data_IF_665709229081
#
_entry.id   IF_665709229081
#
_cell.length_a   1.000
_cell.length_b   1.000
_cell.length_c   1.000
_cell.angle_alpha   90.00
_cell.angle_beta   90.00
_cell.angle_gamma   90.00
#
_symmetry.space_group_name_H-M   'P 1'
#
loop_
_entity.id
_entity.type
_entity.pdbx_description
1 polymer ?
#
# COMPACT_ATOMS: atom_id res chain seq x y z
N UNK A 1 -14.62 45.33 -53.72
CA UNK A 1 -14.35 44.91 -51.91
C UNK A 1 -15.21 43.98 -51.83
N UNK A 2 -14.47 42.93 -51.13
CA UNK A 2 -13.47 42.58 -50.43
C UNK A 2 -13.27 41.18 -49.96
N UNK A 3 -12.02 40.93 -50.73
CA UNK A 3 -11.41 39.39 -50.61
C UNK A 3 -10.83 39.85 -49.18
N UNK A 4 -11.52 38.77 -48.10
CA UNK A 4 -10.77 38.68 -46.90
C UNK A 4 -9.82 37.40 -46.42
N UNK A 5 -8.11 38.22 -46.87
CA UNK A 5 -7.28 37.62 -46.37
C UNK A 5 -7.07 37.16 -45.15
N UNK A 6 -7.55 36.08 -44.50
CA UNK A 6 -7.06 35.71 -43.33
C UNK A 6 -5.87 35.85 -42.85
N UNK A 7 -4.59 36.51 -42.55
CA UNK A 7 -3.65 36.62 -42.08
C UNK A 7 -2.78 35.71 -41.34
N UNK A 8 -2.08 34.91 -42.36
CA UNK A 8 -1.09 34.19 -41.60
C UNK A 8 -0.21 34.30 -39.78
N UNK A 9 -1.01 33.39 -39.48
CA UNK A 9 -0.33 33.49 -38.17
C UNK A 9 0.47 31.76 -38.27
N UNK A 10 1.58 31.72 -38.25
CA UNK A 10 3.12 30.72 -38.25
C UNK A 10 2.41 29.44 -38.97
N UNK A 11 2.32 28.70 -39.43
CA UNK A 11 2.06 27.46 -39.96
C UNK A 11 2.61 26.16 -39.68
N UNK A 12 3.31 26.33 -38.17
CA UNK A 12 3.72 25.35 -37.59
C UNK A 12 2.88 24.94 -36.48
N UNK A 13 2.08 25.88 -35.98
CA UNK A 13 1.12 25.92 -34.89
C UNK A 13 -0.06 25.39 -34.71
N UNK A 14 -0.87 23.92 -33.95
CA UNK A 14 -2.30 23.61 -34.21
C UNK A 14 -2.97 23.36 -32.82
N UNK A 15 -4.25 24.25 -32.80
CA UNK A 15 -5.10 23.77 -31.96
C UNK A 15 -6.61 22.40 -32.06
N UNK A 16 -5.77 21.74 -31.12
CA UNK A 16 -6.60 20.21 -30.86
C UNK A 16 -7.95 20.59 -29.39
N UNK A 17 -8.88 20.32 -30.11
CA UNK A 17 -10.28 20.13 -28.59
C UNK A 17 -10.47 18.27 -28.75
N UNK A 18 -9.85 17.93 -27.89
CA UNK A 18 -9.93 16.66 -27.08
C UNK A 18 -11.14 16.50 -26.42
N UNK A 19 -12.22 15.92 -26.19
CA UNK A 19 -13.85 15.63 -25.54
C UNK A 19 -13.92 17.17 -25.15
N UNK A 20 -13.61 18.28 -25.38
CA UNK A 20 -13.60 19.34 -24.30
C UNK A 20 -12.29 20.28 -23.65
N UNK A 21 -11.20 19.39 -24.06
CA UNK A 21 -9.91 19.70 -23.45
C UNK A 21 -9.41 20.61 -24.55
N UNK A 22 -8.59 21.71 -24.19
CA UNK A 22 -7.93 22.74 -25.38
C UNK A 22 -6.45 22.01 -25.21
N UNK A 23 -5.36 22.11 -26.49
CA UNK A 23 -4.14 21.92 -26.81
C UNK A 23 -3.82 22.76 -27.54
N UNK A 24 -2.86 22.99 -27.72
CA UNK A 24 -1.67 23.81 -28.48
C UNK A 24 -0.56 22.77 -28.98
N UNK A 25 -0.29 23.03 -30.04
CA UNK A 25 0.90 21.63 -30.72
C UNK A 25 1.49 22.05 -31.94
N UNK A 26 2.53 21.69 -32.52
CA UNK A 26 3.07 21.69 -33.83
C UNK A 26 2.87 20.86 -34.55
N UNK A 27 3.04 20.89 -35.94
CA UNK A 27 2.53 19.88 -36.94
C UNK A 27 3.72 19.07 -36.89
N UNK A 28 4.82 19.74 -36.69
CA UNK A 28 5.90 18.55 -36.43
C UNK A 28 5.72 17.56 -35.31
N UNK A 29 5.66 17.77 -34.30
CA UNK A 29 5.35 17.07 -33.11
C UNK A 29 4.14 16.18 -33.23
N UNK A 30 3.14 16.05 -34.05
CA UNK A 30 2.28 15.52 -34.35
C UNK A 30 1.96 14.47 -35.81
N UNK A 31 3.48 14.64 -36.43
CA UNK A 31 4.08 13.91 -37.54
C UNK A 31 5.37 13.40 -37.04
N UNK A 32 5.88 13.54 -35.88
CA UNK A 32 6.92 12.84 -35.64
C UNK A 32 7.08 11.42 -35.14
N UNK A 33 5.85 10.83 -35.13
CA UNK A 33 5.53 9.57 -34.88
C UNK A 33 4.75 8.64 -35.95
N UNK A 34 5.06 7.60 -36.30
CA UNK A 34 4.01 7.06 -37.50
C UNK A 34 2.42 6.28 -36.35
N UNK A 35 1.80 7.62 -36.31
CA UNK A 35 0.74 7.23 -35.41
C UNK A 35 -1.06 7.90 -36.64
N UNK A 36 -2.33 7.84 -35.62
CA UNK A 36 -3.33 8.14 -36.35
C UNK A 36 -3.15 9.80 -36.49
N UNK A 37 -2.55 10.70 -35.77
CA UNK A 37 -2.77 11.63 -35.58
C UNK A 37 -2.07 12.18 -36.79
N UNK A 38 -0.72 11.40 -37.12
CA UNK A 38 0.36 11.95 -38.56
C UNK A 38 -0.76 12.02 -39.86
N UNK A 39 -1.78 10.84 -39.66
CA UNK A 39 -2.65 11.06 -40.66
C UNK A 39 -3.51 11.41 -40.68
N UNK A 40 -3.72 12.11 -39.96
CA UNK A 40 -5.16 13.20 -39.97
C UNK A 40 -4.37 14.48 -40.20
N UNK A 41 -3.35 14.90 -39.95
CA UNK A 41 -2.56 16.30 -40.17
C UNK A 41 -1.57 16.27 -41.54
N UNK A 42 -1.39 15.07 -42.15
CA UNK A 42 -1.05 14.71 -43.54
C UNK A 42 -1.82 15.44 -44.87
N UNK A 43 -3.38 15.57 -44.20
CA UNK A 43 -4.16 15.93 -45.39
C UNK A 43 -4.86 14.45 -46.21
N UNK A 44 -4.36 13.45 -45.34
CA UNK A 44 -5.18 12.02 -46.08
C UNK A 44 -6.29 11.88 -45.79
N UNK A 45 -7.13 12.12 -44.44
CA UNK A 45 -7.96 12.08 -43.42
C UNK A 45 -8.85 13.59 -43.35
N UNK A 46 -10.15 13.36 -43.34
CA UNK A 46 -10.94 14.53 -43.04
C UNK A 46 -10.74 14.90 -42.11
N UNK A 47 -10.77 15.91 -41.46
CA UNK A 47 -10.57 16.37 -40.26
C UNK A 47 -11.82 17.61 -39.97
N UNK A 48 -12.30 17.15 -38.98
CA UNK A 48 -13.81 18.43 -38.36
C UNK A 48 -13.04 19.45 -37.51
N UNK A 49 -13.63 20.44 -38.22
CA UNK A 49 -12.72 21.72 -37.60
C UNK A 49 -14.21 22.84 -37.03
N UNK A 50 -13.66 23.26 -35.97
CA UNK A 50 -15.03 24.27 -35.55
C UNK A 50 -14.81 25.83 -36.48
N UNK A 51 -15.83 26.73 -36.00
CA UNK A 51 -15.57 27.97 -36.66
C UNK A 51 -14.42 29.13 -36.17
N UNK A 52 -13.66 28.36 -34.78
CA UNK A 52 -12.54 29.09 -34.27
C UNK A 52 -11.21 28.77 -34.55
N UNK A 53 -10.98 27.26 -35.41
CA UNK A 53 -10.51 27.26 -36.16
C UNK A 53 -9.90 25.31 -35.60
N UNK A 54 -10.54 25.07 -34.31
CA UNK A 54 -9.92 23.82 -34.07
C UNK A 54 -10.22 22.77 -34.23
N UNK A 55 -9.23 21.70 -34.00
CA UNK A 55 -9.67 20.33 -34.59
C UNK A 55 -10.31 19.44 -33.49
N UNK A 56 -11.61 18.85 -33.64
CA UNK A 56 -12.35 18.00 -32.77
C UNK A 56 -12.27 16.87 -32.88
N UNK A 57 -11.47 16.24 -31.89
CA UNK A 57 -11.09 14.72 -31.56
C UNK A 57 -12.40 14.54 -30.39
N UNK A 58 -13.06 13.39 -30.60
CA UNK A 58 -14.18 12.78 -30.12
C UNK A 58 -13.56 11.68 -29.02
N UNK A 59 -12.66 12.15 -27.86
CA UNK A 59 -11.84 11.46 -26.95
C UNK A 59 -11.98 12.34 -25.72
N UNK A 60 -11.12 11.22 -24.64
CA UNK A 60 -11.01 12.13 -23.38
C UNK A 60 -10.21 12.46 -23.47
N UNK A 61 -9.90 14.11 -22.98
CA UNK A 61 -8.72 15.12 -23.18
C UNK A 61 -8.31 14.93 -22.36
N UNK A 62 -8.26 13.80 -20.58
CA UNK A 62 -7.68 13.61 -19.29
C UNK A 62 -5.94 13.38 -19.52
N UNK A 63 -6.13 12.53 -20.35
CA UNK A 63 -4.29 11.69 -20.50
C UNK A 63 -3.70 12.34 -22.00
N UNK A 64 -4.40 13.40 -22.46
CA UNK A 64 -4.09 14.11 -23.82
C UNK A 64 -2.45 14.47 -24.26
N UNK A 65 -2.17 15.50 -22.75
CA UNK A 65 -0.94 15.80 -22.15
C UNK A 65 0.25 14.47 -22.53
N UNK A 66 0.10 13.65 -21.89
CA UNK A 66 0.75 12.27 -21.82
C UNK A 66 1.33 11.67 -23.16
N UNK A 67 0.40 11.75 -24.06
CA UNK A 67 0.31 11.38 -25.27
C UNK A 67 1.05 12.17 -26.02
N UNK A 68 0.79 14.25 -25.71
CA UNK A 68 1.44 14.94 -26.76
C UNK A 68 3.21 14.65 -26.14
N UNK A 69 3.24 14.54 -24.86
CA UNK A 69 4.80 14.49 -24.61
C UNK A 69 5.43 13.11 -24.88
N UNK A 70 4.83 12.45 -25.02
CA UNK A 70 5.29 10.98 -25.60
C UNK A 70 5.89 11.53 -27.32
N UNK A 71 5.15 12.31 -28.01
CA UNK A 71 5.17 12.74 -29.16
C UNK A 71 6.22 13.45 -29.17
N UNK A 72 6.89 14.04 -28.34
CA UNK A 72 7.46 15.00 -28.02
C UNK A 72 9.12 14.38 -27.76
N UNK A 73 8.91 13.03 -27.00
CA UNK A 73 10.26 12.60 -26.05
C UNK A 73 10.75 11.62 -26.39
N UNK A 74 9.85 10.64 -26.99
CA UNK A 74 9.75 9.80 -27.54
C UNK A 74 9.63 8.55 -26.28
N UNK A 75 9.16 9.02 -24.65
CA UNK A 75 9.34 7.86 -24.28
C UNK A 75 8.76 9.36 -23.23
N UNK A 76 8.03 8.53 -22.16
CA UNK A 76 7.39 9.46 -20.89
C UNK A 76 7.84 8.35 -19.64
N UNK A 77 7.70 9.16 -18.70
CA UNK A 77 7.48 8.44 -17.39
C UNK A 77 6.17 8.12 -17.06
N UNK A 78 5.83 6.82 -16.89
CA UNK A 78 4.46 6.38 -16.81
C UNK A 78 4.09 6.76 -15.04
N UNK A 79 2.65 7.04 -14.94
CA UNK A 79 2.15 7.12 -13.99
C UNK A 79 2.45 5.95 -12.88
N UNK A 80 2.39 6.54 -11.66
CA UNK A 80 2.34 5.11 -10.41
C UNK A 80 0.85 3.96 -10.72
N UNK A 81 0.01 5.02 -11.00
CA UNK A 81 -1.41 4.09 -11.10
C UNK A 81 -1.38 3.66 -11.82
N UNK A 82 -2.27 2.31 -11.42
CA UNK A 82 -2.53 0.94 -12.71
C UNK A 82 -3.75 1.24 -13.15
N UNK A 83 -4.74 1.82 -12.65
CA UNK A 83 -6.01 2.44 -13.86
C UNK A 83 -5.17 3.43 -14.88
N UNK A 84 -4.65 4.50 -14.32
CA UNK A 84 -4.29 5.87 -14.83
C UNK A 84 -3.74 5.11 -16.08
N UNK A 85 -2.59 4.22 -16.22
CA UNK A 85 -1.96 3.08 -17.25
C UNK A 85 -2.71 2.81 -18.09
N UNK A 86 -3.60 1.95 -17.47
CA UNK A 86 -4.75 0.87 -18.37
C UNK A 86 -5.52 2.39 -18.72
N UNK A 87 -5.77 3.54 -18.58
CA UNK A 87 -6.72 4.79 -19.28
C UNK A 87 -5.56 5.32 -20.50
N UNK A 88 -4.17 5.91 -20.40
CA UNK A 88 -3.08 5.86 -20.96
C UNK A 88 -3.33 4.91 -22.57
N UNK A 89 -3.09 3.79 -21.63
CA UNK A 89 -2.52 2.68 -22.54
C UNK A 89 -3.90 2.55 -23.62
N UNK A 90 -5.25 2.85 -23.28
CA UNK A 90 -6.70 2.95 -24.26
C UNK A 90 -6.19 3.83 -25.30
N UNK A 91 -6.05 5.17 -24.79
CA UNK A 91 -5.34 6.39 -25.66
C UNK A 91 -4.24 6.10 -26.21
N UNK A 92 -3.28 5.51 -26.44
CA UNK A 92 -2.18 5.16 -26.79
C UNK A 92 -2.53 4.02 -28.17
N UNK A 93 -3.19 3.06 -27.86
CA UNK A 93 -4.17 1.84 -28.92
C UNK A 93 -5.00 2.64 -29.84
N UNK A 94 -5.77 3.76 -28.98
CA UNK A 94 -6.41 4.97 -29.97
C UNK A 94 -6.05 5.42 -31.17
N UNK A 95 -4.86 6.21 -30.66
CA UNK A 95 -3.84 6.99 -31.92
C UNK A 95 -3.13 6.14 -32.49
N UNK A 96 -2.73 4.89 -32.05
CA UNK A 96 -1.87 3.58 -32.66
C UNK A 96 -0.30 4.42 -32.85
N UNK A 97 -0.25 4.05 -31.38
CA UNK A 97 1.55 4.93 -30.63
C UNK A 97 1.49 3.80 -30.17
N UNK A 98 2.77 2.72 -31.01
CA UNK A 98 3.06 1.46 -31.01
C UNK A 98 3.91 1.45 -29.58
N UNK A 99 5.01 1.82 -29.55
CA UNK A 99 6.02 2.28 -28.48
C UNK A 99 5.53 2.72 -27.18
N UNK A 100 4.65 3.86 -27.49
CA UNK A 100 3.88 3.40 -26.22
C UNK A 100 2.73 2.44 -25.37
N UNK A 101 1.82 1.86 -26.10
CA UNK A 101 1.60 0.97 -25.60
C UNK A 101 2.49 -0.60 -25.07
N UNK A 102 3.39 -0.75 -26.05
CA UNK A 102 4.61 -1.82 -25.79
C UNK A 102 5.15 -0.89 -24.19
N UNK A 103 5.55 0.25 -23.97
CA UNK A 103 5.94 0.50 -22.72
C UNK A 103 4.53 0.28 -21.59
N UNK A 104 3.17 1.08 -21.70
CA UNK A 104 2.41 0.47 -21.03
C UNK A 104 1.98 -0.97 -20.49
N UNK A 105 2.39 -1.88 -21.49
CA UNK A 105 1.64 -3.30 -21.46
C UNK A 105 3.09 -3.77 -20.53
N UNK A 106 4.11 -3.62 -20.91
CA UNK A 106 5.11 -4.06 -19.91
C UNK A 106 5.52 -3.41 -19.18
N UNK A 107 5.10 -2.42 -18.30
CA UNK A 107 4.76 -1.69 -17.11
C UNK A 107 3.66 -2.68 -16.50
N UNK A 108 2.44 -2.85 -16.89
CA UNK A 108 1.35 -3.46 -16.39
C UNK A 108 2.17 -5.15 -15.95
N UNK A 109 2.41 -5.99 -16.63
CA UNK A 109 2.85 -6.92 -16.80
C UNK A 109 4.47 -7.28 -15.89
N UNK A 110 4.80 -6.66 -15.48
CA UNK A 110 5.98 -5.90 -14.70
C UNK A 110 5.50 -5.88 -13.43
N UNK A 111 4.34 -5.51 -13.21
CA UNK A 111 3.62 -5.01 -11.64
C UNK A 111 2.50 -6.41 -12.03
N UNK A 112 1.89 -7.00 -13.10
CA UNK A 112 0.93 -8.46 -12.69
C UNK A 112 1.72 -9.54 -12.31
N UNK A 113 3.19 -9.44 -12.34
CA UNK A 113 4.05 -10.20 -11.68
C UNK A 113 3.85 -10.15 -10.26
N UNK A 114 3.90 -9.06 -9.75
CA UNK A 114 3.67 -8.97 -8.23
C UNK A 114 2.58 -9.33 -7.79
N UNK A 115 1.52 -9.42 -8.27
CA UNK A 115 0.09 -10.18 -8.43
C UNK A 115 0.04 -11.91 -8.01
N UNK A 116 0.91 -12.09 -8.77
CA UNK A 116 0.89 -13.45 -8.52
C UNK A 116 2.35 -14.14 -8.02
N UNK A 117 3.23 -13.35 -7.43
CA UNK A 117 4.29 -14.03 -6.82
C UNK A 117 4.06 -14.49 -5.38
N UNK A 118 3.18 -15.57 -4.87
CA UNK A 118 3.07 -16.20 -4.04
C UNK A 118 2.04 -15.90 -2.60
N UNK A 119 1.06 -16.49 -1.87
CA UNK A 119 0.17 -15.58 -0.70
C UNK A 119 1.75 -15.33 -0.41
N UNK A 120 1.10 -13.38 -0.01
CA UNK A 120 2.14 -12.96 0.45
C UNK A 120 2.24 -13.20 2.20
N UNK A 121 3.09 -14.25 2.54
CA UNK A 121 3.12 -14.64 3.98
C UNK A 121 3.23 -13.77 4.74
N UNK A 122 2.27 -13.34 5.67
CA UNK A 122 2.29 -12.25 6.92
C UNK A 122 2.78 -12.51 8.02
N UNK A 123 3.90 -12.48 7.60
CA UNK A 123 5.29 -13.03 9.13
C UNK A 123 4.51 -12.37 10.37
N UNK A 124 4.22 -12.47 11.54
CA UNK A 124 4.14 -12.76 12.83
C UNK A 124 5.13 -12.68 13.45
N UNK A 125 6.04 -11.93 13.33
CA UNK A 125 7.27 -12.13 14.65
C UNK A 125 7.29 -12.17 16.31
N UNK A 126 7.20 -13.19 16.72
CA UNK A 126 7.33 -13.57 18.12
C UNK A 126 8.80 -13.15 18.88
N UNK A 127 8.60 -12.16 19.72
CA UNK A 127 9.40 -11.96 20.65
C UNK A 127 9.68 -12.53 21.98
N UNK A 128 10.84 -12.48 22.66
CA UNK A 128 11.08 -13.02 23.65
C UNK A 128 11.37 -12.23 25.09
N UNK A 129 11.89 -10.97 24.29
CA UNK A 129 12.69 -9.44 25.51
C UNK A 129 12.04 -8.61 24.65
N UNK A 130 11.15 -7.62 25.89
CA UNK A 130 10.96 -6.22 26.07
C UNK A 130 12.15 -5.33 24.95
N UNK A 131 12.94 -5.58 24.98
CA UNK A 131 13.97 -4.87 24.78
C UNK A 131 13.76 -4.81 22.68
N UNK A 132 13.43 -6.30 22.23
CA UNK A 132 13.35 -6.92 21.13
C UNK A 132 11.72 -5.89 20.51
N UNK A 133 10.67 -6.17 21.21
CA UNK A 133 9.51 -6.21 21.40
C UNK A 133 9.67 -4.16 20.84
N UNK A 134 10.24 -3.50 22.22
CA UNK A 134 10.60 -2.04 21.42
C UNK A 134 11.29 -1.63 20.26
N UNK A 135 11.88 -2.13 20.01
CA UNK A 135 13.08 -2.08 18.37
C UNK A 135 11.75 -2.15 17.51
N UNK A 136 11.14 -3.06 17.08
CA UNK A 136 10.22 -3.27 16.64
C UNK A 136 8.88 -2.67 16.04
N UNK A 137 8.68 -1.86 17.45
CA UNK A 137 7.84 -0.84 17.61
C UNK A 137 8.19 0.79 17.42
N UNK A 138 9.75 0.41 17.45
CA UNK A 138 10.03 1.61 17.04
C UNK A 138 10.42 1.97 15.57
N UNK A 139 11.19 0.44 15.06
CA UNK A 139 11.17 0.64 13.79
C UNK A 139 9.63 0.58 12.81
N UNK A 140 8.69 0.26 13.03
CA UNK A 140 7.53 0.07 12.38
C UNK A 140 7.13 1.43 11.87
N UNK A 141 6.95 2.02 11.01
CA UNK A 141 5.99 3.21 10.34
C UNK A 141 3.79 2.64 10.24
N UNK A 142 3.79 1.54 10.24
CA UNK A 142 2.37 0.84 10.49
C UNK A 142 2.02 1.07 12.31
N UNK A 143 0.72 0.62 12.45
CA UNK A 143 -0.06 1.09 13.61
C UNK A 143 0.56 -0.31 14.26
N UNK A 144 0.83 -0.73 15.28
CA UNK A 144 1.15 -2.16 16.23
C UNK A 144 0.60 -2.62 16.63
N UNK A 145 -0.25 -3.76 16.71
CA UNK A 145 -0.54 -4.99 17.76
C UNK A 145 -0.05 -5.90 18.53
N UNK A 146 0.48 -5.58 19.80
CA UNK A 146 1.24 -6.88 20.38
C UNK A 146 0.38 -7.19 21.32
N UNK A 147 0.47 -8.90 20.98
CA UNK A 147 -0.26 -9.68 22.26
C UNK A 147 1.13 -10.43 22.75
N UNK A 148 0.87 -9.84 24.33
CA UNK A 148 1.93 -10.89 25.12
C UNK A 148 0.98 -11.93 25.86
N UNK A 149 1.55 -12.96 25.66
CA UNK A 149 0.95 -14.23 26.64
C UNK A 149 1.86 -15.16 27.10
N UNK A 150 2.10 -15.10 28.71
CA UNK A 150 2.96 -15.68 29.45
C UNK A 150 2.06 -16.77 29.86
N UNK A 151 1.94 -18.04 29.16
CA UNK A 151 1.29 -19.08 30.02
C UNK A 151 1.96 -19.72 31.45
N UNK A 152 3.17 -19.43 31.67
CA UNK A 152 3.75 -20.02 32.63
C UNK A 152 2.74 -19.53 33.83
N UNK A 153 2.78 -18.23 33.78
CA UNK A 153 1.70 -17.47 34.89
C UNK A 153 0.03 -17.61 34.86
N UNK A 154 -0.02 -18.91 33.53
CA UNK A 154 -1.60 -19.37 33.98
C UNK A 154 -2.03 -20.23 34.80
N UNK A 155 -1.26 -20.69 35.75
CA UNK A 155 -0.91 -22.08 36.46
C UNK A 155 -1.65 -21.24 37.87
N UNK A 156 -1.76 -19.86 38.15
CA UNK A 156 -1.99 -19.27 38.81
C UNK A 156 -3.69 -18.26 38.78
N UNK A 157 -4.33 -18.83 37.91
CA UNK A 157 -5.59 -18.63 37.71
C UNK A 157 -6.42 -19.38 38.45
N UNK A 158 -7.52 -18.86 38.97
CA UNK A 158 -8.55 -18.97 39.79
C UNK A 158 -9.33 -19.73 39.00
N UNK A 159 -9.43 -19.32 37.59
CA UNK A 159 -10.98 -19.96 36.49
C UNK A 159 -10.79 -20.86 35.96
N UNK A 160 -11.46 -21.86 36.03
CA UNK A 160 -10.77 -23.27 35.04
C UNK A 160 -11.45 -22.44 33.97
N UNK A 161 -11.47 -21.37 32.94
CA UNK A 161 -12.16 -21.55 32.35
C UNK A 161 -10.67 -20.71 31.62
N UNK A 162 -9.27 -20.89 32.17
CA UNK A 162 -8.10 -19.37 31.65
C UNK A 162 -7.56 -20.44 30.35
N UNK A 163 -7.22 -21.53 30.09
CA UNK A 163 -6.95 -22.20 29.30
C UNK A 163 -7.95 -21.71 27.43
N UNK A 164 -9.58 -21.92 28.00
CA UNK A 164 -10.10 -21.60 27.17
C UNK A 164 -10.47 -19.80 26.46
N UNK A 165 -9.69 -18.83 27.67
CA UNK A 165 -10.14 -17.24 27.65
C UNK A 165 -8.16 -17.66 27.14
N UNK A 166 -7.53 -17.94 26.67
CA UNK A 166 -6.42 -17.87 26.07
C UNK A 166 -6.54 -17.90 25.21
N UNK A 167 -7.12 -19.25 24.52
CA UNK A 167 -7.10 -19.86 23.39
C UNK A 167 -8.26 -18.83 22.56
N UNK A 168 -9.22 -18.46 23.22
CA UNK A 168 -10.00 -17.45 22.44
C UNK A 168 -9.61 -15.87 22.31
N UNK A 169 -8.56 -15.44 23.08
CA UNK A 169 -7.32 -14.62 22.67
C UNK A 169 -6.45 -14.76 21.69
N UNK A 170 -5.79 -15.83 21.08
CA UNK A 170 -5.05 -16.53 20.21
C UNK A 170 -5.85 -16.17 19.15
N UNK A 171 -7.17 -17.04 18.94
CA UNK A 171 -8.46 -17.15 17.92
C UNK A 171 -8.49 -15.50 17.64
N UNK A 172 -8.99 -14.87 17.87
CA UNK A 172 -9.13 -13.35 17.99
C UNK A 172 -7.62 -12.89 16.85
N UNK A 173 -6.55 -12.79 17.78
CA UNK A 173 -5.62 -12.41 17.38
C UNK A 173 -5.24 -12.92 16.05
N UNK A 174 -5.30 -14.30 15.53
CA UNK A 174 -5.04 -14.69 14.40
C UNK A 174 -6.42 -13.95 13.46
N UNK A 175 -8.15 -14.18 13.75
CA UNK A 175 -8.55 -13.63 12.96
C UNK A 175 -8.15 -11.83 12.78
N UNK A 176 -7.47 -11.55 13.51
CA UNK A 176 -7.29 -9.56 13.21
C UNK A 176 -5.81 -10.12 12.31
N UNK A 177 -4.88 -10.44 12.64
CA UNK A 177 -4.08 -10.92 11.66
C UNK A 177 -4.50 -11.05 10.30
N UNK A 178 -5.30 -12.37 9.81
CA UNK A 178 -6.10 -12.25 8.69
C UNK A 178 -7.04 -11.12 7.96
N UNK A 179 -7.15 -10.28 8.64
CA UNK A 179 -8.78 -9.29 8.26
C UNK A 179 -7.32 -8.13 7.93
N UNK A 180 -6.05 -7.82 8.84
CA UNK A 180 -5.73 -6.80 8.48
C UNK A 180 -3.75 -6.09 8.51
N UNK A 181 -3.57 -7.71 8.22
CA UNK A 181 -2.32 -8.12 8.30
C UNK A 181 -1.50 -7.18 6.95
N UNK A 182 -2.07 -6.13 6.01
CA UNK A 182 -1.55 -5.20 5.13
C UNK A 182 -1.32 -4.09 6.17
N UNK A 183 -2.46 -3.54 7.05
CA UNK A 183 -2.89 -2.24 7.38
C UNK A 183 -1.64 -2.57 8.87
N UNK A 184 -1.61 -3.45 9.77
CA UNK A 184 -0.74 -3.34 11.27
C UNK A 184 -0.31 -4.18 11.31
N UNK A 185 1.36 -3.79 11.63
CA UNK A 185 2.06 -5.01 12.31
C UNK A 185 1.11 -5.59 13.62
N UNK A 186 1.41 -6.85 13.58
CA UNK A 186 1.04 -7.80 14.29
C UNK A 186 2.39 -8.52 14.97
N UNK A 187 2.62 -8.56 16.21
CA UNK A 187 3.85 -9.06 17.13
C UNK A 187 3.20 -10.07 18.03
N UNK A 188 3.85 -11.07 18.66
CA UNK A 188 3.71 -12.21 19.64
C UNK A 188 4.47 -12.11 20.88
N UNK A 189 4.21 -11.85 21.38
CA UNK A 189 5.25 -11.16 23.13
C UNK A 189 5.11 -12.22 23.93
N UNK A 190 5.66 -13.66 23.58
CA UNK A 190 6.44 -14.24 25.04
C UNK A 190 7.11 -14.84 25.64
N UNK A 191 7.75 -13.29 26.38
CA UNK A 191 8.72 -12.98 26.96
C UNK A 191 8.07 -13.53 28.34
N UNK A 192 8.86 -13.60 29.26
CA UNK A 192 8.66 -13.59 31.12
C UNK A 192 8.58 -12.67 31.97
N UNK A 193 9.11 -11.80 31.39
CA UNK A 193 9.34 -10.29 32.17
C UNK A 193 8.05 -9.80 32.79
N UNK A 194 6.92 -9.88 32.50
CA UNK A 194 5.98 -9.47 32.89
C UNK A 194 5.13 -10.57 34.11
N UNK A 195 4.06 -10.28 35.21
CA UNK A 195 3.68 -10.85 35.71
C UNK A 195 2.47 -10.89 35.76
N UNK A 196 1.93 -10.60 34.14
CA UNK A 196 0.74 -10.55 33.48
C UNK A 196 0.48 -11.84 32.67
N UNK A 197 -0.85 -12.26 32.82
CA UNK A 197 -0.38 -14.11 31.90
C UNK A 197 -1.20 -12.98 30.33
N UNK A 198 -1.86 -12.34 29.96
CA UNK A 198 -2.22 -12.10 29.19
C UNK A 198 -2.61 -10.67 28.66
N UNK A 199 -2.07 -9.84 27.72
CA UNK A 199 -1.94 -8.81 27.51
C UNK A 199 -2.25 -8.36 25.94
N UNK A 200 -2.80 -7.21 25.89
CA UNK A 200 -2.94 -6.32 23.88
C UNK A 200 -2.36 -4.92 24.62
N UNK A 201 -1.79 -4.85 23.79
CA UNK A 201 -1.07 -3.46 23.62
C UNK A 201 -1.35 -3.14 22.46
N UNK A 202 -1.73 -1.70 22.26
CA UNK A 202 -1.51 -0.77 20.87
C UNK A 202 -1.10 0.24 20.17
N UNK A 203 -0.44 0.31 19.76
CA UNK A 203 0.67 1.54 19.30
C UNK A 203 0.36 1.91 17.94
N UNK A 204 0.21 3.44 18.06
CA UNK A 204 -0.30 4.27 16.70
C UNK A 204 0.93 5.40 17.03
N UNK A 205 1.70 5.52 15.26
CA UNK A 205 2.46 6.50 15.35
C UNK A 205 3.40 6.51 16.74
N UNK A 206 4.33 4.79 16.36
CA UNK A 206 5.26 4.47 17.88
C UNK A 206 5.08 4.59 19.42
N UNK A 207 4.01 5.08 19.52
CA UNK A 207 3.46 5.13 21.32
C UNK A 207 2.42 4.58 21.48
N UNK A 208 2.27 4.24 22.71
CA UNK A 208 1.09 3.36 23.20
C UNK A 208 0.50 4.20 23.44
N UNK A 209 -0.99 3.43 22.73
CA UNK A 209 -2.52 4.18 22.85
C UNK A 209 -3.47 3.72 23.66
N UNK A 210 -3.40 2.38 24.04
CA UNK A 210 -4.04 1.94 24.83
C UNK A 210 -3.97 0.61 24.98
N UNK A 211 -4.12 0.12 25.98
CA UNK A 211 -3.77 -1.35 26.35
C UNK A 211 -4.75 -2.03 27.23
N UNK A 212 -5.22 -3.47 27.05
CA UNK A 212 -6.24 -4.34 27.58
C UNK A 212 -5.52 -5.54 28.12
N UNK A 213 -5.61 -5.73 29.47
CA UNK A 213 -5.38 -6.65 30.49
C UNK A 213 -6.45 -6.96 30.70
N UNK A 214 -6.29 -8.45 30.15
CA UNK A 214 -6.77 -10.14 29.98
C UNK A 214 -7.05 -10.75 31.33
N UNK A 215 -6.96 -10.04 32.42
CA UNK A 215 -6.95 -10.57 33.81
C UNK A 215 -7.29 -9.15 34.84
N UNK A 216 -8.10 -9.96 36.11
CA UNK A 216 -8.47 -8.96 36.85
C UNK A 216 -7.99 -9.65 38.20
N UNK A 217 -7.74 -8.89 38.74
CA UNK A 217 -7.78 -9.14 40.50
C UNK A 217 -9.06 -8.85 40.89
N UNK A 218 -8.76 -10.59 41.84
CA UNK A 218 -9.91 -10.67 42.75
C UNK A 218 -9.64 -10.93 44.10
N UNK A 219 -9.83 -10.43 44.85
CA UNK A 219 -9.27 -10.30 46.65
C UNK A 219 -10.14 -11.42 47.29
N UNK A 220 -10.06 -12.36 47.45
CA UNK A 220 -10.29 -13.28 48.50
C UNK A 220 -9.38 -13.44 49.92
N UNK A 221 -9.89 -13.64 50.63
CA UNK A 221 -9.75 -13.23 52.52
C UNK A 221 -8.63 -13.53 52.48
N UNK A 222 -7.63 -14.19 52.07
CA UNK A 222 -5.76 -14.14 52.60
C UNK A 222 -5.06 -14.27 51.41
N UNK A 223 -5.11 -14.51 49.57
CA UNK A 223 -4.56 -14.56 48.48
C UNK A 223 -5.16 -13.31 47.49
N UNK A 224 -3.91 -12.95 46.83
CA UNK A 224 -4.20 -12.68 45.76
C UNK A 224 -4.98 -13.40 44.82
N UNK A 225 -5.62 -13.72 43.94
CA UNK A 225 -6.64 -14.52 42.95
C UNK A 225 -6.56 -13.91 41.82
N UNK A 226 -5.66 -14.17 40.72
CA UNK A 226 -5.47 -13.87 39.13
C UNK A 226 -6.88 -14.39 38.36
N UNK A 227 -7.80 -13.91 37.94
CA UNK A 227 -8.60 -14.07 36.85
C UNK A 227 -8.75 -13.54 35.63
N UNK A 228 -7.94 -14.66 34.69
CA UNK A 228 -7.92 -14.49 33.27
C UNK A 228 -9.41 -14.59 32.55
N UNK A 229 -9.81 -13.43 32.00
CA UNK A 229 -9.95 -13.30 31.32
C UNK A 229 -10.39 -12.56 29.65
N UNK A 230 -11.61 -12.51 28.63
CA UNK A 230 -11.67 -12.18 27.37
C UNK A 230 -12.51 -11.49 27.14
N UNK A 231 -12.08 -10.03 27.46
CA UNK A 231 -12.78 -8.61 27.32
C UNK A 231 -13.07 -8.46 25.55
N UNK A 232 -13.38 -9.47 24.61
CA UNK A 232 -13.26 -9.59 23.27
C UNK A 232 -13.84 -8.21 22.99
N UNK A 233 -15.24 -7.79 23.16
CA UNK A 233 -15.73 -6.26 22.84
C UNK A 233 -14.32 -5.35 22.77
N UNK A 234 -14.13 -4.82 24.22
CA UNK A 234 -13.14 -3.62 24.48
C UNK A 234 -11.77 -4.30 23.21
N UNK A 235 -11.13 -5.41 23.30
CA UNK A 235 -9.72 -5.76 22.31
C UNK A 235 -9.99 -5.36 20.87
N UNK A 236 -11.35 -5.54 20.43
CA UNK A 236 -11.74 -5.00 19.24
C UNK A 236 -12.11 -3.77 18.68
N UNK A 237 -12.65 -3.15 19.26
CA UNK A 237 -12.99 -1.85 19.68
C UNK A 237 -11.63 -0.64 19.82
N UNK A 238 -10.26 -1.03 20.43
CA UNK A 238 -9.07 -0.87 20.57
C UNK A 238 -8.73 -1.03 19.02
N UNK A 239 -8.79 -2.23 18.63
CA UNK A 239 -7.88 -2.64 17.27
C UNK A 239 -8.78 -1.96 16.20
N UNK A 240 -9.98 -1.28 16.26
CA UNK A 240 -10.70 -0.41 15.30
C UNK A 240 -10.01 0.90 15.45
N UNK A 241 -9.91 1.49 16.71
CA UNK A 241 -9.47 2.81 17.24
C UNK A 241 -8.32 2.67 16.55
N UNK A 242 -6.93 1.75 16.76
CA UNK A 242 -5.52 1.99 16.28
C UNK A 242 -5.55 2.64 14.51
N UNK A 243 -6.78 1.72 13.76
CA UNK A 243 -6.30 1.69 12.52
C UNK A 243 -6.67 3.02 11.93
N UNK A 244 -6.94 4.63 12.81
CA UNK A 244 -7.14 5.99 12.80
C UNK A 244 -5.54 6.52 13.04
N UNK A 245 -4.59 5.66 13.29
CA UNK A 245 -3.21 5.82 13.11
C UNK A 245 -2.37 5.31 11.85
N UNK A 246 -3.05 4.70 10.86
CA UNK A 246 -2.56 4.28 10.11
C UNK A 246 -1.89 5.95 9.10
N UNK A 247 -0.77 5.73 8.60
CA UNK A 247 -0.46 6.63 8.06
C UNK A 247 -0.51 6.22 6.37
N UNK A 248 -2.27 6.84 6.09
CA UNK A 248 -3.42 6.21 4.68
C UNK A 248 -2.32 6.30 3.87
N UNK A 249 -0.84 7.03 3.56
CA UNK A 249 -0.61 7.18 2.35
C UNK A 249 -0.81 7.87 1.16
N UNK A 250 -2.15 8.47 1.49
CA UNK A 250 -2.66 9.57 0.18
C UNK A 250 -2.00 10.58 0.01
N UNK A 251 -1.87 10.32 -1.03
CA UNK A 251 -1.09 11.36 -2.20
C UNK A 251 -1.45 12.53 -1.89
N UNK A 252 -1.00 13.74 -1.05
CA UNK A 252 -1.68 15.21 -1.17
C UNK A 252 -2.33 15.57 -2.22
N UNK A 253 -1.88 15.55 -3.33
CA UNK A 253 -2.60 15.39 -4.77
C UNK A 253 -4.09 14.96 -5.32
N UNK A 254 -4.44 13.65 -4.71
CA UNK A 254 -5.60 13.03 -4.99
C UNK A 254 -6.52 12.12 -3.98
N UNK A 255 -5.44 12.21 -2.71
CA UNK A 255 -6.54 11.79 -1.44
C UNK A 255 -6.79 10.28 -1.69
N UNK A 256 -6.35 9.36 -2.71
CA UNK A 256 -6.16 7.81 -2.69
C UNK A 256 -5.07 7.00 -1.84
N UNK A 257 -5.18 5.76 -1.65
CA UNK A 257 -3.97 4.75 -0.92
C UNK A 257 -3.13 4.40 -1.94
N UNK A 258 -3.67 4.76 -3.03
CA UNK A 258 -2.66 3.93 -4.42
C UNK A 258 -1.62 4.35 -4.76
N UNK A 259 -1.02 5.76 -4.40
CA UNK A 259 -0.31 6.27 -4.62
C UNK A 259 1.34 6.83 -4.18
N UNK A 260 1.27 5.90 -2.80
CA UNK A 260 2.90 5.37 -2.29
C UNK A 260 2.70 4.57 -2.64
N UNK A 261 4.12 4.10 -3.49
CA UNK A 261 5.06 2.97 -3.49
C UNK A 261 5.12 2.74 -2.07
N UNK A 262 4.56 1.31 -1.72
CA UNK A 262 5.16 0.49 -1.11
C UNK A 262 6.82 -0.08 -1.24
N UNK A 263 7.40 1.19 -0.52
CA UNK A 263 8.80 0.90 -0.72
C UNK A 263 8.60 -0.32 -0.02
N UNK A 264 9.38 -1.28 -1.30
CA UNK A 264 9.77 -2.65 -0.40
C UNK A 264 10.60 -2.75 0.82
N UNK A 265 9.53 -2.86 1.99
CA UNK A 265 10.00 -2.69 3.06
C UNK A 265 11.39 -3.10 3.43
N UNK A 266 12.18 -1.60 3.71
CA UNK A 266 13.42 -1.82 4.56
C UNK A 266 13.59 -2.62 5.52
N UNK A 267 12.50 -3.83 5.95
CA UNK A 267 12.83 -5.15 6.85
C UNK A 267 13.76 -5.45 5.75
N UNK A 268 15.15 -5.32 5.61
CA UNK A 268 16.48 -6.03 5.44
C UNK A 268 15.82 -7.63 5.22
N UNK A 269 16.02 -8.31 4.22
CA UNK A 269 15.65 -9.74 4.56
C UNK A 269 16.87 -10.24 5.35
N UNK A 270 18.14 -9.81 5.52
CA UNK A 270 19.71 -10.14 6.28
C UNK A 270 19.32 -10.10 7.71
N UNK A 271 18.09 -9.21 8.04
CA UNK A 271 18.15 -9.00 9.28
C UNK A 271 17.22 -10.22 10.24
N UNK A 272 16.28 -10.48 9.69
CA UNK A 272 15.39 -11.65 10.29
C UNK A 272 16.27 -12.87 9.76
N UNK A 273 17.10 -13.24 9.46
CA UNK A 273 17.71 -14.30 9.46
C UNK A 273 18.92 -14.38 10.71
N UNK A 274 19.19 -13.49 10.94
CA UNK A 274 19.79 -13.19 12.46
C UNK A 274 19.35 -14.31 13.39
N UNK A 275 18.06 -13.48 13.62
CA UNK A 275 17.41 -13.43 14.71
C UNK A 275 16.80 -15.68 15.05
N UNK A 276 16.56 -16.29 13.80
CA UNK A 276 15.96 -17.52 13.68
C UNK A 276 17.05 -18.34 14.29
N UNK A 277 18.49 -18.11 14.42
CA UNK A 277 19.61 -18.86 14.53
C UNK A 277 20.20 -18.83 15.92
N UNK A 278 20.28 -18.40 16.86
CA UNK A 278 21.03 -17.84 18.07
C UNK A 278 20.66 -18.79 18.98
N UNK A 279 19.45 -19.45 18.92
CA UNK A 279 19.31 -20.76 19.52
C UNK A 279 19.75 -21.74 19.40
N UNK A 280 20.08 -22.11 18.21
CA UNK A 280 20.53 -23.45 17.55
C UNK A 280 22.11 -23.61 17.98
N UNK A 281 22.95 -22.48 18.39
CA UNK A 281 24.42 -22.36 18.49
C UNK A 281 24.92 -23.03 20.10
N UNK A 282 23.50 -22.55 20.74
CA UNK A 282 23.76 -22.38 22.38
C UNK A 282 23.80 -23.77 22.56
N UNK A 283 22.76 -24.85 21.82
CA UNK A 283 22.21 -26.18 22.34
C UNK A 283 23.72 -27.12 22.08
N UNK A 284 24.61 -27.04 20.64
CA UNK A 284 25.29 -27.05 20.18
C UNK A 284 26.52 -27.16 21.23
N UNK A 285 27.00 -26.15 21.63
CA UNK A 285 27.80 -26.02 22.64
C UNK A 285 27.75 -26.63 24.43
N UNK A 286 26.43 -27.13 24.86
CA UNK A 286 25.91 -27.97 25.71
C UNK A 286 26.24 -29.65 25.87
N UNK A 287 26.01 -29.94 24.77
CA UNK A 287 25.92 -31.19 24.09
C UNK A 287 27.43 -31.56 23.95
N UNK A 288 28.70 -31.16 24.44
CA UNK A 288 29.72 -31.72 24.25
C UNK A 288 30.96 -31.30 25.40
N UNK A 289 30.19 -31.00 26.79
CA UNK A 289 31.06 -31.89 27.64
C UNK A 289 30.16 -32.53 28.48
#
# INVERSE_FOLDING_TARGET
STAVAASTCDGRYVKLNVGGALFHTTVDTLSKHDCMLRAMFSGRVPVVRDEQGWVLIDRSGKHFSAILDFLRDGSIPLPECRVEVEQILREAQYYLLQDLIVQCESWLEARRRFDLEMPVVHRVPIVYTRSDADALIKQSNRPVIKLFLNRHNNKYSYTPFSDDNILKNLELFDRLVCKFHDRILFVKDVGSESAEVCQWKFYGKRILRAEVCCTSIVYATDKKHTKVEFPDSKIYDEAMSILCFEDRGLCARCGELTCLSRSPSTFDHATLALYSNVHAAEELAKAGE
#
